data_IF_527124968078
#
_entry.id   IF_527124968078
#
_cell.length_a   1.000
_cell.length_b   1.000
_cell.length_c   1.000
_cell.angle_alpha   90.00
_cell.angle_beta   90.00
_cell.angle_gamma   90.00
#
_symmetry.space_group_name_H-M   'P 1'
#
loop_
_entity.id
_entity.type
_entity.pdbx_description
1 polymer ?
#
# COMPACT_ATOMS: atom_id res chain seq x y z
N UNK A 1 -8.02 -7.17 -5.20
CA UNK A 1 -8.98 -8.36 -5.21
C UNK A 1 -10.18 -7.82 -5.35
N UNK A 2 -11.05 -7.32 -5.80
CA UNK A 2 -12.77 -6.95 -5.48
C UNK A 2 -13.37 -7.89 -5.70
N UNK A 3 -14.22 -7.80 -4.41
CA UNK A 3 -15.16 -8.81 -4.33
C UNK A 3 -16.84 -8.15 -4.84
N UNK A 4 -17.19 -8.52 -6.23
CA UNK A 4 -18.33 -7.75 -6.61
C UNK A 4 -20.00 -8.18 -6.04
N UNK A 5 -19.85 -8.98 -4.60
CA UNK A 5 -21.48 -9.04 -4.04
C UNK A 5 -20.86 -9.59 -2.40
N UNK A 6 -20.31 -8.41 -1.68
CA UNK A 6 -20.33 -8.81 -0.99
C UNK A 6 -21.42 -8.04 0.17
N UNK A 7 -21.90 -8.98 0.94
CA UNK A 7 -22.84 -9.00 2.05
C UNK A 7 -22.30 -9.03 3.45
N UNK A 8 -21.96 -7.57 3.84
CA UNK A 8 -21.71 -7.38 5.44
C UNK A 8 -22.58 -8.60 6.48
N UNK A 9 -22.14 -9.68 7.00
CA UNK A 9 -22.74 -10.01 8.33
C UNK A 9 -23.27 -8.92 9.12
N UNK A 10 -22.25 -8.03 9.40
CA UNK A 10 -22.93 -7.04 10.26
C UNK A 10 -23.71 -5.88 9.11
N UNK A 11 -24.26 -4.65 10.17
CA UNK A 11 -24.90 -3.51 9.39
C UNK A 11 -24.09 -2.47 9.24
N UNK A 12 -22.77 -2.60 10.22
CA UNK A 12 -21.55 -1.70 10.12
C UNK A 12 -20.50 -2.30 9.18
N UNK A 13 -20.26 -1.70 7.93
CA UNK A 13 -19.25 -1.99 7.10
C UNK A 13 -17.80 -2.13 7.78
N UNK A 14 -16.79 -3.64 7.80
CA UNK A 14 -15.90 -3.39 8.97
C UNK A 14 -15.19 -4.48 7.87
N UNK A 15 -13.63 -3.92 7.33
CA UNK A 15 -12.55 -4.64 7.19
C UNK A 15 -12.34 -6.18 7.57
N UNK A 16 -12.33 -6.62 8.45
CA UNK A 16 -12.00 -7.76 9.08
C UNK A 16 -13.27 -9.13 8.30
N UNK A 17 -13.81 -8.83 7.59
CA UNK A 17 -14.86 -9.37 7.23
C UNK A 17 -14.45 -9.77 5.72
N UNK A 18 -14.06 -9.06 5.11
CA UNK A 18 -12.96 -9.56 3.76
C UNK A 18 -11.27 -9.69 4.35
N UNK A 19 -10.79 -9.83 5.16
CA UNK A 19 -9.82 -10.63 5.62
C UNK A 19 -9.93 -11.87 5.47
N UNK A 20 -10.99 -12.63 5.39
CA UNK A 20 -11.16 -14.31 5.50
C UNK A 20 -11.19 -14.54 4.27
N UNK A 21 -11.32 -13.59 2.85
CA UNK A 21 -11.00 -14.03 1.38
C UNK A 21 -9.93 -13.69 1.32
N UNK A 22 -8.96 -13.16 1.62
CA UNK A 22 -7.49 -13.19 1.89
C UNK A 22 -6.85 -14.52 2.51
N UNK A 23 -7.54 -14.54 3.03
CA UNK A 23 -7.28 -16.12 4.09
C UNK A 23 -7.13 -16.91 2.98
N UNK A 24 -8.53 -17.06 2.51
CA UNK A 24 -8.40 -18.35 1.79
C UNK A 24 -7.66 -18.15 0.17
N UNK A 25 -7.85 -16.86 0.22
CA UNK A 25 -6.47 -16.92 -1.22
C UNK A 25 -5.19 -16.80 -0.78
N UNK A 26 -4.70 -16.72 -0.22
CA UNK A 26 -3.60 -16.84 0.65
C UNK A 26 -3.25 -18.44 1.11
N UNK A 27 -4.35 -19.01 1.06
CA UNK A 27 -4.26 -20.84 1.13
C UNK A 27 -4.60 -21.57 0.37
N UNK A 28 -4.77 -21.34 -1.17
CA UNK A 28 -4.80 -21.63 -2.35
C UNK A 28 -4.36 -21.46 -3.23
N UNK A 29 -3.68 -22.96 -3.53
CA UNK A 29 -2.47 -23.21 -5.01
C UNK A 29 -1.51 -21.93 -5.02
N UNK A 30 -1.07 -21.54 -6.43
CA UNK A 30 -0.13 -20.65 -6.32
C UNK A 30 -0.41 -18.89 -6.10
N UNK A 31 -1.45 -18.92 -5.43
CA UNK A 31 -1.97 -17.63 -4.92
C UNK A 31 -1.49 -17.22 -3.61
N UNK A 32 -1.19 -18.39 -2.96
CA UNK A 32 -0.04 -18.49 -1.34
C UNK A 32 1.04 -18.23 -1.36
N UNK A 33 1.51 -17.51 -3.20
CA UNK A 33 3.06 -16.78 -2.95
C UNK A 33 2.80 -15.88 -3.11
N UNK A 34 1.56 -15.00 -3.35
CA UNK A 34 1.43 -13.79 -3.22
C UNK A 34 2.14 -12.73 -1.53
N UNK A 35 2.91 -12.22 -2.51
CA UNK A 35 3.76 -10.94 -1.56
C UNK A 35 2.93 -9.82 -0.54
N UNK A 36 2.21 -9.81 -2.01
CA UNK A 36 1.37 -8.24 -1.07
C UNK A 36 -0.13 -8.49 -1.73
N UNK A 37 -0.72 -8.42 -0.94
CA UNK A 37 -2.46 -8.38 -1.41
C UNK A 37 -2.97 -7.45 -1.03
N UNK A 38 -3.57 -6.67 -2.09
CA UNK A 38 -5.08 -5.18 -1.86
C UNK A 38 -6.28 -5.96 -1.62
N UNK A 39 -6.79 -5.88 -1.08
CA UNK A 39 -8.24 -6.42 -0.96
C UNK A 39 -9.42 -5.51 -0.72
N UNK A 40 -10.46 -5.42 -1.31
CA UNK A 40 -11.27 -4.12 -0.57
C UNK A 40 -12.64 -5.32 -1.24
N UNK A 41 -14.23 -4.26 -0.38
CA UNK A 41 -15.32 -4.74 -1.34
C UNK A 41 -15.66 -3.47 -2.20
N UNK A 42 -16.23 -3.86 -3.17
CA UNK A 42 -17.32 -3.11 -3.90
C UNK A 42 -18.87 -3.27 -3.47
N UNK A 43 -19.72 -2.77 -2.97
CA UNK A 43 -20.99 -2.36 -3.04
C UNK A 43 -21.87 -2.09 -4.25
N UNK A 44 -20.81 -0.72 -4.93
CA UNK A 44 -21.62 0.00 -5.99
C UNK A 44 -21.38 -0.72 -7.36
N UNK A 45 -20.37 -1.94 -7.77
CA UNK A 45 -20.21 -2.96 -8.53
C UNK A 45 -19.75 -1.76 -9.66
N UNK A 46 -19.05 -0.41 -9.05
CA UNK A 46 -18.05 0.29 -10.04
C UNK A 46 -16.49 0.11 -10.27
N UNK A 47 -15.89 -0.90 -8.75
CA UNK A 47 -14.40 -0.84 -8.56
C UNK A 47 -13.85 -1.63 -9.69
N UNK A 48 -13.13 -1.44 -10.21
CA UNK A 48 -12.61 -2.61 -11.41
C UNK A 48 -10.80 -2.60 -11.10
N UNK A 49 -10.12 -3.30 -10.83
CA UNK A 49 -8.66 -3.86 -11.09
C UNK A 49 -8.09 -3.31 -11.97
N UNK A 50 -8.61 -3.57 -13.19
CA UNK A 50 -8.43 -3.14 -14.32
C UNK A 50 -7.78 -1.22 -14.41
N UNK A 51 -8.45 -0.76 -13.52
CA UNK A 51 -8.73 0.80 -13.13
C UNK A 51 -7.53 1.01 -11.73
N UNK A 52 -6.46 0.41 -11.96
CA UNK A 52 -5.53 0.49 -10.45
C UNK A 52 -5.15 1.60 -9.87
N UNK A 53 -5.29 2.62 -10.72
CA UNK A 53 -5.21 3.68 -10.09
C UNK A 53 -5.95 4.34 -8.52
N UNK A 54 -7.41 4.44 -9.56
CA UNK A 54 -8.93 3.76 -8.67
C UNK A 54 -8.69 3.29 -7.81
N UNK A 55 -8.23 1.89 -8.34
CA UNK A 55 -8.36 0.78 -7.04
C UNK A 55 -7.76 1.50 -5.73
N UNK A 56 -6.23 1.80 -5.83
CA UNK A 56 -5.86 2.30 -5.11
C UNK A 56 -5.86 3.30 -4.54
N UNK A 57 -6.49 3.91 -4.87
CA UNK A 57 -6.94 5.22 -4.02
C UNK A 57 -8.46 5.14 -3.43
N UNK A 58 -9.44 4.31 -3.60
CA UNK A 58 -10.54 3.48 -3.15
C UNK A 58 -9.66 2.90 -2.06
N UNK A 59 -8.86 2.05 -1.87
CA UNK A 59 -8.28 1.55 -0.66
C UNK A 59 -7.72 2.66 0.15
N UNK A 60 -6.83 3.29 0.05
CA UNK A 60 -5.41 4.44 1.00
C UNK A 60 -6.64 5.13 1.38
N UNK A 61 -7.39 6.11 0.97
CA UNK A 61 -8.85 7.05 1.05
C UNK A 61 -9.31 6.00 2.42
N UNK A 62 -9.56 5.13 2.31
CA UNK A 62 -9.97 4.00 3.71
C UNK A 62 -9.41 3.48 4.80
N UNK A 63 -8.17 3.13 4.10
CA UNK A 63 -7.42 2.27 5.11
C UNK A 63 -7.16 2.94 6.48
N UNK A 64 -7.57 1.77 7.47
CA UNK A 64 -6.96 2.23 9.12
C UNK A 64 -5.66 1.86 9.03
N UNK A 65 -4.16 2.10 9.39
CA UNK A 65 -2.72 2.06 9.27
C UNK A 65 -2.43 0.87 10.51
N UNK A 66 -3.27 1.20 11.60
CA UNK A 66 -3.28 0.24 12.93
C UNK A 66 -4.37 -0.93 12.46
N UNK A 67 -5.41 -1.24 12.04
CA UNK A 67 -6.16 -2.35 12.03
C UNK A 67 -6.29 -2.96 10.67
N UNK A 68 -6.27 -2.36 9.72
CA UNK A 68 -6.30 -2.89 8.05
C UNK A 68 -4.86 -3.90 7.55
N UNK A 69 -3.80 -3.32 7.95
CA UNK A 69 -2.79 -3.83 7.50
C UNK A 69 -2.03 -5.03 8.33
N UNK A 70 -2.28 -6.60 7.79
CA UNK A 70 -1.84 -7.50 8.13
C UNK A 70 -0.50 -8.16 7.73
N UNK A 71 0.29 -8.56 8.40
CA UNK A 71 1.58 -9.09 8.21
C UNK A 71 2.00 -10.82 8.89
N UNK A 72 2.53 -11.58 7.66
CA UNK A 72 2.85 -12.72 7.51
C UNK A 72 3.95 -12.68 8.05
N UNK A 73 4.83 -12.85 9.14
CA UNK A 73 6.18 -12.25 9.21
C UNK A 73 6.94 -13.55 9.17
N UNK A 74 6.66 -14.85 8.84
CA UNK A 74 7.40 -15.90 8.52
C UNK A 74 6.27 -16.95 8.16
N UNK A 75 6.03 -16.66 6.87
CA UNK A 75 5.88 -17.72 5.81
C UNK A 75 6.77 -18.12 4.46
N UNK A 76 6.22 -18.85 3.57
CA UNK A 76 6.51 -19.56 2.47
C UNK A 76 6.04 -18.08 1.54
N UNK A 77 7.11 -17.93 0.03
CA UNK A 77 7.21 -17.55 -0.80
C UNK A 77 7.15 -17.93 -2.02
N UNK A 78 7.50 -16.94 -3.15
CA UNK A 78 7.38 -17.68 -4.28
C UNK A 78 8.92 -18.09 -4.40
N UNK A 79 9.88 -18.85 -5.04
CA UNK A 79 11.22 -19.49 -5.03
C UNK A 79 11.71 -18.50 -6.30
N UNK A 80 11.69 -17.74 -6.75
CA UNK A 80 11.93 -16.71 -7.62
C UNK A 80 12.19 -15.41 -6.82
N UNK A 81 11.59 -15.02 -5.93
CA UNK A 81 11.42 -13.83 -5.20
C UNK A 81 12.41 -14.30 -3.63
N UNK A 82 13.67 -13.27 -4.36
CA UNK A 82 15.28 -13.64 -3.58
C UNK A 82 15.17 -12.01 -2.62
N UNK A 83 13.88 -11.47 -2.00
CA UNK A 83 13.92 -10.87 -1.38
C UNK A 83 14.17 -11.10 0.31
N UNK A 84 13.98 -12.46 0.33
CA UNK A 84 13.82 -13.14 1.43
C UNK A 84 14.78 -13.45 2.79
N UNK A 85 14.91 -13.79 3.29
CA UNK A 85 16.38 -14.56 4.61
C UNK A 85 17.06 -15.72 3.69
N UNK A 86 15.67 -16.52 2.66
CA UNK A 86 16.35 -17.99 2.50
C UNK A 86 15.13 -18.32 1.27
N UNK A 87 15.90 -19.50 0.53
CA UNK A 87 14.69 -20.67 0.03
C UNK A 87 13.12 -20.09 0.54
N UNK A 88 12.14 -19.89 -0.39
CA UNK A 88 10.34 -19.87 0.29
C UNK A 88 10.97 -19.51 1.32
N UNK A 89 11.48 -18.58 2.42
CA UNK A 89 11.27 -18.32 3.52
C UNK A 89 11.14 -16.69 3.30
N UNK A 90 10.12 -15.89 3.73
CA UNK A 90 9.62 -14.44 4.01
C UNK A 90 8.90 -14.03 4.56
N UNK A 91 8.03 -12.91 4.31
CA UNK A 91 6.85 -12.27 4.50
C UNK A 91 6.02 -11.75 3.78
N UNK A 92 4.65 -11.88 4.26
CA UNK A 92 3.52 -11.40 3.02
C UNK A 92 2.85 -10.23 4.14
N UNK A 93 2.42 -9.44 3.57
CA UNK A 93 1.79 -8.33 3.50
C UNK A 93 0.04 -8.34 3.08
N UNK A 94 -1.11 -8.70 3.75
CA UNK A 94 -2.34 -8.19 3.47
C UNK A 94 -2.96 -6.60 4.17
N UNK A 95 -3.44 -6.11 3.18
CA UNK A 95 -3.71 -4.80 3.24
C UNK A 95 -5.25 -4.71 2.85
N UNK A 96 -6.65 -4.95 3.68
CA UNK A 96 -7.93 -5.22 3.73
C UNK A 96 -8.58 -3.93 4.15
N UNK A 97 -8.79 -3.08 3.56
CA UNK A 97 -9.51 -1.77 3.79
C UNK A 97 -11.15 -1.74 2.74
N UNK A 98 -12.06 -1.31 3.94
CA UNK A 98 -13.25 -1.38 3.53
C UNK A 98 -14.05 -0.15 3.74
N UNK A 99 -15.57 0.73 3.73
CA UNK A 99 -15.91 1.10 4.16
C UNK A 99 -16.43 2.52 3.94
N UNK A 100 -16.03 3.64 5.09
CA UNK A 100 -16.22 4.95 4.83
C UNK A 100 -15.10 5.63 4.76
N UNK A 101 -14.65 6.37 3.84
CA UNK A 101 -13.69 7.35 3.22
C UNK A 101 -13.06 7.91 4.64
N UNK A 102 -11.84 8.06 5.36
CA UNK A 102 -11.43 8.07 6.67
C UNK A 102 -10.47 9.45 6.17
N UNK A 103 -10.02 9.69 4.99
CA UNK A 103 -9.20 10.79 4.56
C UNK A 103 -9.38 11.57 3.17
N UNK A 104 -8.83 12.67 3.25
CA UNK A 104 -8.54 13.13 1.57
C UNK A 104 -7.40 12.62 1.27
N UNK A 105 -6.82 12.14 0.24
CA UNK A 105 -5.22 11.77 -0.13
C UNK A 105 -4.72 12.76 -0.87
N UNK A 106 -3.25 12.77 -1.05
CA UNK A 106 -2.25 14.16 -1.19
C UNK A 106 -2.57 14.01 -3.04
N UNK A 107 -2.90 15.38 -3.31
CA UNK A 107 -3.12 15.85 -5.17
C UNK A 107 -1.64 16.10 -5.51
N UNK A 108 -0.66 16.89 -4.34
CA UNK A 108 0.58 17.08 -4.31
C UNK A 108 1.78 16.73 -3.65
N UNK A 109 2.30 17.00 -4.23
CA UNK A 109 3.98 16.77 -2.82
C UNK A 109 3.53 18.14 -1.76
N UNK A 110 3.69 17.48 -0.62
CA UNK A 110 3.39 18.11 0.61
C UNK A 110 4.82 19.11 0.60
N UNK A 111 5.07 20.51 0.78
CA UNK A 111 6.15 21.13 1.12
C UNK A 111 6.78 20.60 2.11
N UNK A 112 6.21 20.12 3.39
CA UNK A 112 6.74 19.31 4.43
C UNK A 112 7.96 18.42 3.92
N UNK A 113 7.99 17.59 3.14
CA UNK A 113 9.06 16.76 2.62
C UNK A 113 10.21 17.27 1.49
N UNK A 114 9.35 18.91 0.71
CA UNK A 114 10.08 19.80 0.38
C UNK A 114 11.54 20.46 1.48
N UNK A 115 10.79 20.93 2.35
CA UNK A 115 11.22 21.16 3.55
C UNK A 115 12.22 20.34 3.99
N UNK A 116 12.09 19.28 3.91
CA UNK A 116 13.47 17.87 4.31
C UNK A 116 14.48 17.81 3.61
N UNK A 117 14.16 18.30 2.65
CA UNK A 117 15.20 18.56 1.28
C UNK A 117 15.61 16.90 0.67
N UNK A 118 14.25 16.77 0.43
CA UNK A 118 14.06 15.25 -0.25
C UNK A 118 13.52 15.40 -1.69
N UNK A 119 13.97 15.30 -2.48
CA UNK A 119 13.55 15.23 -4.33
C UNK A 119 12.54 13.85 -3.89
N UNK A 120 11.32 14.92 -4.35
CA UNK A 120 9.51 13.98 -4.22
C UNK A 120 8.56 13.93 -4.91
N UNK A 121 8.35 13.28 -5.94
CA UNK A 121 7.07 13.06 -6.83
C UNK A 121 5.46 12.59 -6.61
N UNK A 122 4.72 13.05 -6.57
CA UNK A 122 3.44 12.37 -6.82
C UNK A 122 3.39 11.23 -7.72
N UNK A 123 3.56 10.40 -7.34
CA UNK A 123 3.18 8.61 -8.02
C UNK A 123 1.78 8.55 -8.38
N UNK A 124 0.66 8.79 -7.25
CA UNK A 124 -0.91 9.12 -7.29
C UNK A 124 -1.76 9.41 -6.23
N UNK A 125 -2.59 10.01 -5.72
CA UNK A 125 -3.35 10.30 -5.17
C UNK A 125 -3.05 9.51 -3.76
N UNK A 126 -2.23 10.33 -2.41
CA UNK A 126 -2.19 9.78 -1.76
C UNK A 126 -0.76 8.64 -1.60
N UNK A 127 0.15 8.83 -2.33
CA UNK A 127 1.32 7.87 -2.89
C UNK A 127 2.26 8.52 -3.80
N UNK A 128 3.27 9.29 -2.35
CA UNK A 128 4.72 10.21 -2.83
C UNK A 128 5.93 9.07 -3.01
N UNK A 129 6.55 8.98 -4.10
CA UNK A 129 7.84 8.31 -4.56
C UNK A 129 8.97 9.86 -3.95
N UNK A 130 9.65 9.07 -3.12
CA UNK A 130 10.75 9.95 -2.69
C UNK A 130 12.52 9.61 -2.78
N UNK A 131 13.20 10.71 -3.47
CA UNK A 131 14.96 10.09 -3.07
C UNK A 131 15.34 10.86 -1.27
N UNK A 132 15.86 9.39 -0.89
CA UNK A 132 16.34 10.12 0.26
C UNK A 132 18.01 9.25 0.63
N UNK A 133 18.65 9.51 -0.37
CA UNK A 133 19.96 9.01 -0.55
C UNK A 133 20.84 9.80 -0.22
N UNK A 134 20.62 10.93 0.52
CA UNK A 134 21.12 11.87 1.53
C UNK A 134 21.25 11.40 3.18
N UNK A 135 20.61 10.46 3.26
CA UNK A 135 20.13 10.10 4.45
C UNK A 135 20.40 8.71 4.84
N UNK A 136 20.89 7.83 5.70
CA UNK A 136 20.93 6.93 6.22
C UNK A 136 19.71 6.48 6.36
N UNK A 137 19.21 4.91 6.83
CA UNK A 137 18.09 4.45 6.70
C UNK A 137 17.61 5.30 8.25
N UNK A 138 18.22 4.93 8.87
CA UNK A 138 18.12 5.59 10.75
C UNK A 138 17.94 6.86 11.06
N UNK A 139 18.68 7.51 9.87
CA UNK A 139 18.33 9.36 10.12
C UNK A 139 17.06 9.87 8.94
N UNK A 140 16.72 8.91 7.81
CA UNK A 140 15.50 9.07 6.97
C UNK A 140 14.54 9.40 8.59
N UNK A 141 14.20 7.63 8.91
CA UNK A 141 13.38 7.68 9.95
C UNK A 141 12.93 8.65 11.23
N UNK A 142 14.58 9.09 11.61
CA UNK A 142 14.51 9.86 12.67
C UNK A 142 13.96 11.60 11.73
N UNK A 143 14.15 11.73 10.76
CA UNK A 143 13.76 12.98 10.21
C UNK A 143 11.78 12.80 9.60
N UNK A 144 11.17 11.86 9.99
CA UNK A 144 9.99 11.30 9.18
C UNK A 144 9.44 11.05 10.79
N UNK A 145 9.58 11.08 11.78
CA UNK A 145 9.22 10.79 13.36
C UNK A 145 8.57 11.91 13.65
N UNK A 146 7.57 11.70 14.30
CA UNK A 146 6.81 13.36 14.13
C UNK A 146 6.06 13.55 13.05
N UNK A 147 6.61 13.68 11.93
CA UNK A 147 6.07 14.00 10.73
C UNK A 147 5.22 13.35 9.86
N UNK A 148 4.73 12.01 10.67
CA UNK A 148 3.91 10.64 9.74
C UNK A 148 2.66 11.02 10.02
N UNK A 149 1.99 11.40 11.12
CA UNK A 149 1.26 11.80 11.24
C UNK A 149 -0.10 12.70 10.38
N UNK A 150 1.05 14.02 10.65
CA UNK A 150 0.84 15.02 9.95
C UNK A 150 0.30 14.97 8.70
N UNK A 151 1.68 14.08 7.40
CA UNK A 151 1.50 13.84 6.31
C UNK A 151 0.56 12.63 6.09
N UNK A 152 0.05 11.98 6.94
CA UNK A 152 -1.38 10.85 6.87
C UNK A 152 -2.39 11.46 7.29
N UNK A 153 -2.65 12.50 8.13
CA UNK A 153 -3.75 13.17 8.77
C UNK A 153 -4.33 14.29 8.20
N UNK A 154 -3.27 15.02 8.12
CA UNK A 154 -3.70 17.00 7.54
C UNK A 154 -3.35 16.63 5.48
N UNK A 155 -1.81 15.55 5.41
CA UNK A 155 -2.10 16.41 4.24
C UNK A 155 -2.26 15.02 3.18
N UNK A 156 -3.07 13.88 3.82
CA UNK A 156 -3.07 12.38 3.28
C UNK A 156 -2.31 11.95 2.24
N UNK A 157 -1.26 11.36 2.68
CA UNK A 157 -0.19 11.05 2.18
C UNK A 157 -0.45 9.67 3.13
N UNK A 158 -0.88 8.35 2.55
CA UNK A 158 -0.60 7.10 3.13
C UNK A 158 0.33 5.77 2.86
N UNK A 159 0.96 6.00 1.52
CA UNK A 159 1.96 5.35 0.96
C UNK A 159 3.50 6.57 0.75
N UNK A 160 4.85 6.08 1.20
CA UNK A 160 5.85 7.05 0.74
C UNK A 160 6.88 5.51 0.49
N UNK A 161 7.45 5.84 -0.72
CA UNK A 161 8.36 4.69 -1.34
C UNK A 161 9.36 5.50 -1.54
N UNK A 162 10.71 4.60 -1.28
CA UNK A 162 11.81 5.78 -1.54
C UNK A 162 12.28 4.41 -2.32
N UNK A 163 13.26 5.78 -3.66
CA UNK A 163 13.59 5.51 -4.80
C UNK A 163 14.88 6.23 -4.84
N UNK A 164 15.70 5.75 -5.97
CA UNK A 164 16.49 6.56 -6.47
C UNK A 164 16.08 7.94 -7.61
N UNK A 165 15.22 7.60 -8.52
CA UNK A 165 14.60 8.16 -9.30
C UNK A 165 12.89 8.19 -9.26
N UNK A 166 12.69 9.19 -8.57
CA UNK A 166 10.89 9.72 -8.03
C UNK A 166 10.22 10.03 -9.27
N UNK A 167 10.87 11.00 -10.60
CA UNK A 167 10.51 11.23 -11.81
C UNK A 167 10.47 10.15 -12.66
N UNK A 168 10.95 9.20 -12.65
CA UNK A 168 10.78 7.73 -13.41
C UNK A 168 9.65 7.67 -12.79
N UNK A 169 9.77 6.83 -11.32
CA UNK A 169 8.48 6.16 -10.94
C UNK A 169 7.42 7.18 -10.62
N UNK A 170 7.01 8.10 -11.23
CA UNK A 170 5.85 8.52 -10.66
C UNK A 170 5.49 8.63 -12.73
N UNK A 171 6.62 9.00 -13.38
CA UNK A 171 5.80 8.71 -14.72
C UNK A 171 4.79 7.71 -15.94
N UNK A 172 4.58 6.81 -15.39
CA UNK A 172 4.07 6.09 -15.47
C UNK A 172 3.80 4.65 -14.26
N UNK A 173 2.36 4.33 -14.32
CA UNK A 173 1.62 3.28 -13.34
C UNK A 173 2.70 2.19 -13.19
N UNK A 174 3.17 1.68 -14.18
CA UNK A 174 4.14 0.26 -14.56
C UNK A 174 5.51 0.51 -13.83
N UNK A 175 5.58 1.85 -14.14
CA UNK A 175 6.95 1.96 -13.24
C UNK A 175 7.05 1.79 -11.30
N UNK A 176 5.82 2.16 -11.00
CA UNK A 176 5.70 2.18 -9.73
C UNK A 176 5.22 0.83 -9.61
N UNK A 177 4.52 0.16 -10.05
CA UNK A 177 4.13 -1.33 -9.71
C UNK A 177 5.65 -1.95 -9.53
N UNK A 178 6.34 -2.07 -10.74
CA UNK A 178 7.33 -2.69 -11.04
C UNK A 178 8.51 -2.26 -9.57
N UNK A 179 8.52 -1.21 -9.53
CA UNK A 179 9.90 -0.75 -8.44
C UNK A 179 9.11 -0.94 -6.96
N UNK A 180 7.93 -0.68 -6.83
CA UNK A 180 7.41 -0.91 -5.36
C UNK A 180 6.96 -2.60 -4.86
N UNK A 181 6.66 -3.27 -5.74
CA UNK A 181 6.33 -4.45 -5.40
C UNK A 181 7.48 -5.50 -5.95
N UNK A 182 7.99 -5.50 -7.05
CA UNK A 182 8.96 -6.02 -7.35
C UNK A 182 10.55 -6.46 -7.25
N UNK A 183 10.99 -4.76 -6.63
CA UNK A 183 12.28 -4.61 -6.22
C UNK A 183 12.44 -4.69 -4.78
N UNK A 184 12.57 -5.56 -3.98
CA UNK A 184 12.96 -5.07 -2.67
C UNK A 184 14.40 -5.89 -2.19
#
# INVERSE_FOLDING_TARGET
>A
IVSERYTPYLTTKHPAEILTIANHILGTGQLSLAKFVFITADDTNQLSTHHVQEYFEYILSRLDLGNDIHFYTKTTMDTLDYSGEGLNAGSKVVIAAYGDVKRNLATTVPTRLLDLNMDASLVMPGVIAVNAATYTTAALQNALIGQGEALLEQEGVVMMIRTEDPKWMASALNNFLSAAFTRT
#
